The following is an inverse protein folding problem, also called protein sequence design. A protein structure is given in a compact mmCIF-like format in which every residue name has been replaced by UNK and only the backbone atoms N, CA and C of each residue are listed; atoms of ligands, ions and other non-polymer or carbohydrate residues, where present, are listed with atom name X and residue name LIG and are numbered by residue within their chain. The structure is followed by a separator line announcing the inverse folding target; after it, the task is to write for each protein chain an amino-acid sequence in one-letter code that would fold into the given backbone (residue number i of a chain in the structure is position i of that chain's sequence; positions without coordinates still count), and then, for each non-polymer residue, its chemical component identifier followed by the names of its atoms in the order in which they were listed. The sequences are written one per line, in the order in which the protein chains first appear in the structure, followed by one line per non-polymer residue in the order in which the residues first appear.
data_IF_681503723112
#
_entry.id   IF_681503723112
#
_cell.length_a   1.000
_cell.length_b   1.000
_cell.length_c   1.000
_cell.angle_alpha   90.00
_cell.angle_beta   90.00
_cell.angle_gamma   90.00
#
_symmetry.space_group_name_H-M   'P 1'
#
loop_
_entity.id
_entity.type
_entity.pdbx_description
1 polymer ?
#
# COMPACT_ATOMS: atom_id res chain seq x y z
N UNK A 1 13.69 12.33 -11.79
CA UNK A 1 13.63 12.00 -10.01
C UNK A 1 14.61 11.21 -9.55
N UNK A 2 15.25 11.84 -8.45
CA UNK A 2 16.22 10.91 -8.16
C UNK A 2 15.77 9.71 -7.25
N UNK A 3 15.51 8.30 -7.80
CA UNK A 3 15.10 7.21 -7.24
C UNK A 3 15.34 7.33 -5.92
N UNK A 4 16.72 7.22 -5.33
CA UNK A 4 17.25 6.90 -4.23
C UNK A 4 17.08 8.52 -3.35
N UNK A 5 16.97 9.29 -3.62
CA UNK A 5 16.37 10.23 -2.51
C UNK A 5 15.00 10.28 -2.06
N UNK A 6 14.40 9.64 -3.18
CA UNK A 6 12.99 9.69 -3.15
C UNK A 6 12.55 8.82 -2.09
N UNK A 7 12.88 7.50 -2.17
CA UNK A 7 13.13 6.54 -1.10
C UNK A 7 13.04 7.15 0.60
N UNK A 8 14.30 7.86 0.56
CA UNK A 8 14.94 8.38 1.54
C UNK A 8 13.95 9.22 2.58
N UNK A 9 13.43 10.08 1.32
CA UNK A 9 12.07 10.86 1.91
C UNK A 9 11.11 10.35 2.04
N UNK A 10 10.97 9.09 2.02
CA UNK A 10 9.63 8.28 1.63
C UNK A 10 9.93 7.78 3.27
N UNK A 11 11.31 7.26 3.49
CA UNK A 11 11.77 6.32 4.68
C UNK A 11 11.78 7.16 5.65
N UNK A 12 12.52 8.70 5.75
CA UNK A 12 12.28 9.70 7.07
C UNK A 12 10.26 9.83 7.42
N UNK A 13 9.88 10.67 6.16
CA UNK A 13 8.48 10.43 6.89
C UNK A 13 7.62 9.37 7.31
N UNK A 14 7.75 8.29 7.02
CA UNK A 14 7.00 7.44 8.00
C UNK A 14 7.96 6.80 9.00
N UNK A 15 9.21 7.13 9.58
CA UNK A 15 10.14 6.92 10.80
C UNK A 15 9.29 8.08 11.74
N UNK A 16 9.44 9.27 11.04
CA UNK A 16 8.34 10.50 11.79
C UNK A 16 7.07 10.32 12.37
N UNK A 17 6.30 9.36 11.27
CA UNK A 17 4.93 9.31 11.60
C UNK A 17 5.05 8.64 12.58
N UNK A 18 5.55 6.98 12.53
CA UNK A 18 5.77 6.00 13.39
C UNK A 18 6.04 6.22 14.66
N UNK A 19 7.06 7.18 14.41
CA UNK A 19 7.59 7.46 16.30
C UNK A 19 6.46 8.68 16.91
N UNK A 20 5.13 9.30 16.58
CA UNK A 20 4.55 10.02 16.61
C UNK A 20 3.17 9.13 17.63
N UNK A 21 3.06 7.76 17.22
CA UNK A 21 2.19 6.89 17.53
C UNK A 21 0.56 7.15 16.83
N UNK A 22 0.47 8.35 16.33
CA UNK A 22 -0.54 9.04 16.18
C UNK A 22 -1.40 8.56 14.55
N UNK A 23 -0.81 8.20 13.92
CA UNK A 23 -0.87 8.01 12.75
C UNK A 23 -1.09 6.47 11.99
N UNK A 24 -0.73 5.38 12.63
CA UNK A 24 -0.62 4.16 12.13
C UNK A 24 -2.12 3.38 13.18
N UNK A 25 -2.52 3.99 14.21
CA UNK A 25 -3.13 2.83 14.85
C UNK A 25 -4.55 3.66 14.63
N UNK A 26 -5.30 4.38 14.08
CA UNK A 26 -6.54 4.61 14.34
C UNK A 26 -6.97 4.57 12.84
N UNK A 27 -6.57 5.16 11.78
CA UNK A 27 -6.81 5.69 10.66
C UNK A 27 -6.94 4.53 9.60
N UNK A 28 -6.10 3.89 9.60
CA UNK A 28 -6.10 2.15 8.53
C UNK A 28 -6.80 1.51 8.85
N UNK A 29 -7.16 1.17 10.58
CA UNK A 29 -7.54 -0.32 11.10
C UNK A 29 -9.43 -0.33 10.50
N UNK A 30 -9.61 -0.96 9.46
CA UNK A 30 -11.02 -1.07 9.04
C UNK A 30 -10.93 -2.30 9.19
N UNK A 31 -11.68 -3.30 9.84
CA UNK A 31 -11.93 -4.74 9.83
C UNK A 31 -13.01 -4.97 9.00
N UNK A 32 -13.59 -4.32 8.80
CA UNK A 32 -14.81 -4.92 7.83
C UNK A 32 -14.29 -5.11 6.15
N UNK A 33 -13.46 -3.86 5.93
CA UNK A 33 -12.48 -3.91 4.78
C UNK A 33 -11.17 -4.94 5.03
N UNK A 34 -10.38 -5.20 5.92
CA UNK A 34 -9.53 -6.04 6.23
C UNK A 34 -10.04 -7.67 6.02
N UNK A 35 -11.64 -8.11 6.60
CA UNK A 35 -12.04 -9.54 6.65
C UNK A 35 -12.39 -9.30 5.18
N UNK A 36 -12.73 -8.91 4.07
CA UNK A 36 -13.22 -8.32 2.72
C UNK A 36 -11.98 -8.94 2.32
N UNK A 37 -10.96 -8.10 2.14
CA UNK A 37 -9.48 -8.64 1.91
C UNK A 37 -9.23 -9.96 1.99
N UNK A 38 -9.18 -10.04 3.34
CA UNK A 38 -8.87 -11.81 3.67
C UNK A 38 -9.75 -13.42 3.11
N UNK A 39 -10.91 -12.78 2.75
CA UNK A 39 -11.50 -13.31 1.69
C UNK A 39 -11.43 -13.60 0.35
N UNK A 40 -11.05 -12.22 -0.22
CA UNK A 40 -10.84 -11.85 -1.62
C UNK A 40 -9.60 -12.53 -2.32
N UNK A 41 -8.73 -12.16 -1.49
CA UNK A 41 -7.13 -13.15 -1.52
C UNK A 41 -7.30 -14.33 -1.65
N UNK A 42 -8.16 -15.08 -1.22
CA UNK A 42 -7.90 -16.88 -0.71
C UNK A 42 -7.08 -17.73 -1.45
N UNK A 43 -6.16 -17.36 0.10
CA UNK A 43 -5.38 -18.04 0.90
C UNK A 43 -5.52 -19.71 1.24
N UNK A 44 -4.32 -20.09 0.85
CA UNK A 44 -4.74 -21.59 0.98
C UNK A 44 -3.43 -22.16 1.75
N UNK A 45 -3.50 -23.33 2.08
CA UNK A 45 -2.30 -23.97 3.58
C UNK A 45 -0.92 -24.31 2.59
N UNK A 46 0.01 -24.12 2.76
CA UNK A 46 1.12 -24.50 2.38
C UNK A 46 1.46 -23.12 1.92
N UNK A 47 0.75 -22.14 1.22
CA UNK A 47 1.32 -21.04 0.59
C UNK A 47 3.02 -19.84 1.41
N UNK A 48 3.17 -19.74 0.15
CA UNK A 48 4.61 -18.46 0.97
C UNK A 48 4.23 -17.15 0.54
N UNK A 49 4.04 -16.26 0.96
CA UNK A 49 3.18 -15.14 0.91
C UNK A 49 4.46 -13.60 1.51
N UNK A 50 4.13 -12.87 0.34
CA UNK A 50 4.78 -11.81 1.06
C UNK A 50 4.04 -10.90 0.77
N UNK A 51 3.84 -9.68 2.13
CA UNK A 51 3.50 -8.61 2.41
C UNK A 51 4.49 -7.43 2.06
N UNK A 52 3.87 -6.46 0.90
CA UNK A 52 5.16 -5.99 -0.02
C UNK A 52 4.58 -4.15 0.79
N UNK A 53 5.76 -3.60 1.76
CA UNK A 53 5.31 -2.28 1.99
C UNK A 53 4.52 -2.48 3.67
N UNK A 54 4.88 -3.70 3.97
CA UNK A 54 4.03 -4.71 4.86
C UNK A 54 3.72 -3.38 6.57
N UNK A 55 4.40 -2.23 6.59
CA UNK A 55 4.20 -1.19 7.58
C UNK A 55 4.32 -1.84 8.84
N UNK A 56 3.14 -1.54 9.41
CA UNK A 56 2.70 -1.90 11.07
C UNK A 56 2.46 -3.59 10.72
N UNK A 57 2.49 -4.59 9.48
CA UNK A 57 1.79 -5.70 9.64
C UNK A 57 0.25 -6.03 9.57
N UNK A 58 -0.06 -4.22 9.18
CA UNK A 58 -1.86 -4.84 8.55
C UNK A 58 -2.35 -5.91 8.36
N UNK A 59 -1.85 -6.65 7.47
CA UNK A 59 -2.04 -7.55 6.46
C UNK A 59 -1.24 -8.72 7.20
N UNK A 60 0.28 -9.07 7.30
CA UNK A 60 0.87 -9.78 7.31
C UNK A 60 1.01 -10.32 9.17
N UNK A 61 0.51 -9.73 9.75
CA UNK A 61 -0.20 -10.46 11.27
C UNK A 61 -1.64 -11.45 10.89
N UNK A 62 -2.98 -10.63 10.63
CA UNK A 62 -4.08 -11.64 10.12
C UNK A 62 -3.89 -12.85 9.35
N UNK A 63 -3.06 -12.58 8.38
CA UNK A 63 -2.55 -13.48 7.52
C UNK A 63 -2.01 -14.97 8.05
N UNK A 64 -0.93 -13.88 8.73
CA UNK A 64 -0.43 -15.23 10.03
C UNK A 64 -1.04 -16.46 10.79
N UNK A 65 -1.93 -15.33 11.08
CA UNK A 65 -3.15 -16.01 12.26
C UNK A 65 -3.92 -16.93 11.57
N UNK A 66 -4.22 -16.49 10.92
CA UNK A 66 -5.71 -17.40 10.63
C UNK A 66 -5.10 -18.66 9.54
N UNK A 67 -3.44 -18.82 9.32
CA UNK A 67 -3.06 -19.59 8.14
C UNK A 67 -1.55 -20.06 8.73
N UNK A 68 -1.66 -20.41 9.78
CA UNK A 68 -0.60 -21.42 10.24
C UNK A 68 0.27 -22.57 9.53
N UNK A 69 -0.56 -23.24 8.61
CA UNK A 69 0.34 -23.66 7.29
C UNK A 69 1.23 -22.88 6.32
N UNK A 70 0.76 -21.63 6.05
CA UNK A 70 1.59 -20.69 5.69
C UNK A 70 3.02 -19.82 5.66
N UNK A 71 3.75 -19.63 5.19
CA UNK A 71 4.94 -18.83 5.84
C UNK A 71 4.61 -17.28 4.75
N UNK A 72 4.43 -16.67 6.05
CA UNK A 72 4.06 -15.21 5.52
C UNK A 72 5.65 -14.32 6.08
N UNK A 73 6.20 -13.09 4.82
CA UNK A 73 7.48 -12.55 5.15
C UNK A 73 6.53 -11.03 4.90
N UNK A 74 6.86 -9.70 5.80
CA UNK A 74 6.55 -8.28 5.57
C UNK A 74 7.83 -7.89 5.47
N UNK A 75 7.90 -7.67 4.16
CA UNK A 75 9.13 -6.44 3.32
C UNK A 75 8.62 -4.73 3.94
N UNK A 76 9.38 -3.72 4.43
CA UNK A 76 9.67 -2.66 4.25
C UNK A 76 11.09 -2.59 4.30
N UNK A 77 11.17 -0.65 3.83
CA UNK A 77 12.10 -0.09 4.36
C UNK A 77 12.43 0.86 5.45
N UNK A 78 11.17 0.62 6.24
CA UNK A 78 11.86 1.57 7.24
C UNK A 78 11.95 0.09 8.36
N UNK A 79 13.27 0.47 8.72
CA UNK A 79 13.91 -1.48 9.45
C UNK A 79 13.35 -0.85 11.22
N UNK A 80 13.24 -0.17 11.71
CA UNK A 80 12.58 0.34 12.63
C UNK A 80 11.24 -0.63 13.34
N UNK A 81 10.19 0.33 11.90
CA UNK A 81 9.03 -0.44 11.90
C UNK A 81 9.42 -2.22 11.80
N UNK A 82 10.39 -2.76 11.27
CA UNK A 82 10.63 -3.98 11.17
C UNK A 82 10.93 -4.71 12.32
N UNK A 83 11.65 -4.00 13.56
CA UNK A 83 12.13 -4.19 14.95
C UNK A 83 10.87 -4.65 15.46
N UNK A 84 10.11 -3.54 15.23
CA UNK A 84 8.76 -3.99 16.21
C UNK A 84 8.07 -4.83 16.08
N UNK A 85 7.57 -4.91 14.26
CA UNK A 85 6.73 -5.95 14.06
C UNK A 85 7.39 -7.54 14.78
N UNK A 86 9.13 -7.64 14.14
CA UNK A 86 9.63 -8.72 14.65
C UNK A 86 9.39 -9.30 16.29
N UNK A 87 9.43 -8.15 17.10
CA UNK A 87 9.00 -8.19 18.52
C UNK A 87 7.44 -8.99 18.89
N UNK A 88 6.66 -7.88 18.26
CA UNK A 88 5.39 -8.33 18.36
C UNK A 88 5.01 -9.55 17.89
N UNK A 89 5.62 -10.38 16.53
CA UNK A 89 5.39 -11.73 15.78
C UNK A 89 6.18 -12.63 16.95
N UNK A 90 7.13 -12.72 17.89
CA UNK A 90 7.65 -13.45 18.87
C UNK A 90 6.72 -13.18 19.83
N UNK A 91 6.39 -12.16 20.54
CA UNK A 91 5.42 -12.26 21.38
C UNK A 91 4.05 -12.75 21.08
N UNK A 92 3.59 -12.55 19.92
CA UNK A 92 2.23 -13.50 19.76
C UNK A 92 2.36 -14.84 19.65
N UNK A 93 3.40 -15.19 19.15
CA UNK A 93 4.28 -16.95 18.79
C UNK A 93 4.04 -17.12 17.33
N UNK A 94 4.04 -16.47 16.91
CA UNK A 94 3.87 -16.73 14.89
C UNK A 94 5.28 -16.70 14.63
N UNK A 95 6.05 -18.30 14.67
CA UNK A 95 6.45 -18.96 13.78
C UNK A 95 6.36 -18.78 12.71
N UNK A 96 5.55 -18.48 12.10
CA UNK A 96 5.14 -18.52 10.32
C UNK A 96 5.36 -16.97 9.71
N UNK A 97 5.23 -15.62 10.78
CA UNK A 97 5.27 -14.85 10.51
C UNK A 97 6.88 -14.27 10.93
N UNK A 98 7.53 -13.98 9.56
CA UNK A 98 8.77 -12.97 9.59
C UNK A 98 9.05 -11.57 8.87
N UNK A 99 9.85 -10.88 9.10
CA UNK A 99 9.84 -9.26 8.58
C UNK A 99 11.58 -8.83 8.03
N UNK A 100 11.77 -8.73 6.83
CA UNK A 100 13.03 -8.22 6.34
C UNK A 100 12.70 -6.69 6.03
N UNK A 101 13.71 -6.08 6.06
CA UNK A 101 14.30 -4.92 5.66
C UNK A 101 14.91 -4.64 4.40
N UNK A 102 14.49 -3.84 3.74
CA UNK A 102 15.23 -3.58 2.21
C UNK A 102 15.57 -2.35 2.15
N UNK A 103 16.47 -1.97 1.07
CA UNK A 103 16.88 -0.52 0.24
C UNK A 103 15.72 -0.01 -0.45
N UNK A 104 14.35 -0.59 -0.93
CA UNK A 104 13.44 -0.12 -1.64
C UNK A 104 13.84 -0.34 -2.98
N UNK A 105 14.92 -1.19 -3.60
CA UNK A 105 14.77 -1.22 -5.09
C UNK A 105 14.45 -2.66 -5.17
N UNK A 106 15.66 -3.45 -4.68
CA UNK A 106 15.69 -4.68 -5.17
C UNK A 106 15.21 -5.68 -4.02
N UNK A 107 14.35 -6.51 -4.52
CA UNK A 107 13.92 -7.78 -3.10
C UNK A 107 14.70 -8.61 -3.15
N UNK A 108 15.07 -9.16 -1.96
CA UNK A 108 15.94 -9.59 -1.45
C UNK A 108 15.29 -10.95 -1.49
N UNK A 109 14.68 -11.25 -2.27
CA UNK A 109 14.12 -12.66 -2.68
C UNK A 109 14.49 -13.43 -3.81
N UNK A 110 14.77 -14.79 -4.05
CA UNK A 110 14.55 -15.41 -5.27
C UNK A 110 13.77 -15.70 -6.26
N UNK A 111 13.93 -15.83 -7.69
CA UNK A 111 12.76 -15.86 -8.53
C UNK A 111 12.05 -17.22 -8.56
N UNK A 112 10.81 -16.69 -8.61
CA UNK A 112 9.51 -17.78 -8.01
C UNK A 112 9.27 -18.06 -6.50
N UNK A 113 9.86 -17.64 -5.65
CA UNK A 113 9.78 -18.07 -4.46
C UNK A 113 8.46 -18.12 -3.53
N UNK A 114 7.38 -16.96 -3.93
CA UNK A 114 6.30 -17.05 -3.89
C UNK A 114 5.18 -17.01 -4.48
N UNK A 115 3.87 -17.46 -3.67
CA UNK A 115 2.64 -18.10 -4.25
C UNK A 115 1.57 -17.07 -4.55
N UNK A 116 1.55 -16.00 -3.42
CA UNK A 116 1.03 -15.12 -3.44
C UNK A 116 1.94 -13.50 -2.62
N UNK A 117 1.49 -12.08 -3.52
CA UNK A 117 1.95 -11.47 -3.28
C UNK A 117 1.20 -10.25 -2.59
N UNK A 118 0.97 -9.86 -1.49
CA UNK A 118 -0.21 -8.78 -1.25
C UNK A 118 0.34 -7.43 -1.08
N UNK A 119 -0.18 -6.09 -1.24
CA UNK A 119 0.36 -4.45 -0.72
C UNK A 119 -0.94 -4.09 -0.45
N UNK A 120 -0.33 -3.19 0.52
CA UNK A 120 -1.88 -2.28 0.98
C UNK A 120 -1.18 -0.42 0.87
N UNK A 121 -1.95 0.10 0.39
CA UNK A 121 -1.33 1.93 0.89
C UNK A 121 -0.16 1.50 0.60
N UNK A 122 0.54 1.32 -0.41
CA UNK A 122 2.29 1.25 -0.05
C UNK A 122 2.72 2.27 -1.75
N UNK A 123 2.31 1.61 -2.83
CA UNK A 123 2.73 1.06 -3.86
C UNK A 123 2.46 2.90 -4.24
N UNK A 124 1.53 4.13 -3.93
CA UNK A 124 2.23 5.19 -4.37
C UNK A 124 2.97 6.16 -3.98
N UNK A 125 4.24 5.00 -2.84
CA UNK A 125 5.49 5.66 -2.60
C UNK A 125 6.92 5.42 -3.48
N UNK A 126 6.05 4.25 -4.27
CA UNK A 126 7.33 2.89 -4.92
C UNK A 126 7.76 4.13 -6.57
N UNK A 127 9.13 5.37 -6.34
CA UNK A 127 9.46 5.91 -7.43
C UNK A 127 10.02 5.40 -8.85
N UNK A 128 9.98 4.29 -8.95
CA UNK A 128 9.86 3.43 -9.82
C UNK A 128 8.47 2.15 -9.87
N UNK A 129 7.81 2.64 -9.87
CA UNK A 129 6.41 1.35 -10.25
C UNK A 129 6.87 0.23 -10.97
N UNK A 130 7.19 0.22 -12.31
CA UNK A 130 7.13 -0.54 -13.25
C UNK A 130 8.51 -1.60 -12.85
N UNK A 131 9.68 -0.75 -12.17
CA UNK A 131 10.78 -1.71 -11.66
C UNK A 131 9.81 -3.10 -10.74
N UNK A 132 9.54 -2.05 -9.31
CA UNK A 132 8.71 -2.82 -8.14
C UNK A 132 7.97 -3.93 -8.93
N UNK A 133 7.03 -3.66 -10.11
CA UNK A 133 6.00 -4.37 -10.20
C UNK A 133 6.98 -5.36 -11.12
N UNK A 134 8.27 -5.79 -11.99
CA UNK A 134 8.82 -6.24 -12.69
C UNK A 134 9.47 -7.48 -11.62
N UNK A 135 10.31 -6.79 -10.09
CA UNK A 135 10.56 -7.44 -9.20
C UNK A 135 9.50 -8.48 -8.31
N UNK A 136 7.93 -8.02 -8.61
CA UNK A 136 6.89 -8.49 -7.71
C UNK A 136 6.87 -9.83 -8.55
N UNK A 137 6.91 -9.66 -10.04
CA UNK A 137 6.53 -10.65 -11.18
C UNK A 137 7.42 -12.11 -10.80
N UNK A 138 8.73 -11.54 -11.01
CA UNK A 138 10.08 -11.38 -10.69
C UNK A 138 10.17 -13.16 -9.44
N UNK A 139 9.48 -12.85 -8.36
CA UNK A 139 9.49 -13.21 -7.34
C UNK A 139 8.52 -14.25 -6.77
N UNK A 140 7.41 -13.76 -7.95
CA UNK A 140 5.92 -14.77 -8.05
C UNK A 140 6.76 -16.14 -8.64
N UNK A 141 5.99 -17.16 -8.12
CA UNK A 141 5.60 -18.46 -9.27
C UNK A 141 4.98 -18.19 -10.31
N UNK A 142 5.35 -19.03 -11.11
CA UNK A 142 4.43 -19.23 -12.46
C UNK A 142 2.96 -19.44 -12.35
N UNK A 143 1.85 -19.07 -12.18
CA UNK A 143 0.60 -19.26 -11.76
C UNK A 143 0.07 -18.52 -9.79
N UNK A 144 1.50 -18.01 -10.18
CA UNK A 144 0.98 -16.90 -8.43
C UNK A 144 0.70 -16.12 -8.53
N UNK A 145 0.02 -15.04 -7.48
CA UNK A 145 -0.95 -13.73 -8.12
C UNK A 145 -0.20 -12.77 -7.43
N UNK A 146 -0.62 -11.62 -7.22
CA UNK A 146 -0.93 -10.18 -6.88
C UNK A 146 -2.04 -9.61 -6.40
N UNK A 147 -2.09 -9.20 -5.33
CA UNK A 147 -3.02 -8.20 -4.81
C UNK A 147 -2.31 -6.94 -4.22
N UNK A 148 -3.61 -5.96 -5.01
CA UNK A 148 -2.83 -4.27 -5.08
C UNK A 148 -4.38 -4.12 -4.26
N UNK A 149 -4.14 -3.46 -3.18
CA UNK A 149 -5.18 -2.65 -2.54
C UNK A 149 -4.57 -1.41 -2.27
N UNK A 150 -4.98 -0.30 -3.23
CA UNK A 150 -4.56 1.09 -3.16
C UNK A 150 -5.43 2.29 -3.73
N UNK A 151 -5.23 3.82 -2.66
CA UNK A 151 -6.22 4.51 -3.08
C UNK A 151 -6.15 5.19 -4.70
N UNK A 152 -7.30 5.28 -5.60
CA UNK A 152 -7.05 5.75 -7.15
C UNK A 152 -8.01 6.93 -6.67
N UNK A 153 -8.24 8.04 -7.41
CA UNK A 153 -8.20 9.03 -8.39
C UNK A 153 -10.10 8.65 -8.12
N UNK A 154 -10.57 9.66 -8.32
CA UNK A 154 -11.78 9.75 -8.76
C UNK A 154 -12.03 10.05 -10.69
N UNK A 155 -13.11 9.65 -10.86
CA UNK A 155 -12.92 9.39 -12.73
C UNK A 155 -12.92 10.89 -13.58
N UNK A 156 -13.77 11.54 -12.46
CA UNK A 156 -13.98 13.12 -13.05
C UNK A 156 -12.19 14.16 -12.21
N UNK A 157 -11.41 13.46 -11.94
CA UNK A 157 -10.39 13.81 -11.29
C UNK A 157 -9.17 13.84 -12.32
N UNK A 158 -9.59 14.23 -13.41
CA UNK A 158 -8.14 14.33 -14.67
C UNK A 158 -7.11 15.14 -14.46
N UNK A 159 -7.54 16.27 -13.10
CA UNK A 159 -5.96 17.16 -13.20
C UNK A 159 -5.09 16.37 -11.81
N UNK A 160 -5.70 15.38 -11.46
CA UNK A 160 -4.84 14.98 -10.30
C UNK A 160 -4.98 15.99 -8.81
N UNK A 161 -6.33 16.76 -8.59
CA UNK A 161 -6.30 16.91 -6.73
C UNK A 161 -5.83 16.30 -5.92
N UNK A 162 -6.36 14.98 -5.92
CA UNK A 162 -5.99 13.87 -4.83
C UNK A 162 -4.62 13.69 -5.20
N UNK A 163 -3.97 13.47 -6.02
CA UNK A 163 -2.35 13.56 -5.53
C UNK A 163 -1.45 15.00 -4.83
N UNK A 164 -2.08 15.78 -5.78
CA UNK A 164 -1.17 17.28 -4.78
C UNK A 164 -1.91 17.43 -3.45
N UNK A 165 -3.42 16.76 -3.11
CA UNK A 165 -3.92 16.95 -1.85
C UNK A 165 -2.84 15.90 -1.17
N UNK A 166 -2.65 14.86 -1.56
CA UNK A 166 -1.79 13.71 -0.63
C UNK A 166 -0.37 14.51 -0.48
N UNK A 167 -0.09 15.35 -1.24
CA UNK A 167 1.48 15.91 -1.31
C UNK A 167 1.67 16.79 -0.25
N UNK A 168 0.63 17.55 -0.10
CA UNK A 168 0.56 18.03 1.48
C UNK A 168 0.83 17.43 2.92
N UNK A 169 1.18 15.74 2.91
CA UNK A 169 1.52 15.31 3.60
C UNK A 169 3.02 15.21 3.11
N UNK A 170 4.06 15.36 3.84
CA UNK A 170 5.48 14.71 3.76
C UNK A 170 5.87 13.42 4.24
N UNK A 171 5.02 12.30 3.45
CA UNK A 171 5.27 11.18 3.21
C UNK A 171 5.80 9.98 2.00
N UNK A 172 5.97 11.06 1.13
CA UNK A 172 6.93 10.40 -0.09
C UNK A 172 5.75 10.05 -1.20
N UNK A 173 4.14 10.98 -0.98
CA UNK A 173 3.52 10.38 -2.17
C UNK A 173 3.92 10.61 -3.55
N UNK A 174 3.51 10.35 -4.11
CA UNK A 174 3.90 10.39 -5.78
C UNK A 174 2.86 10.29 -6.44
N UNK A 175 1.67 8.99 -6.85
CA UNK A 175 0.91 9.03 -7.37
C UNK A 175 0.00 8.11 -7.26
N UNK A 176 -1.32 8.17 -7.44
CA UNK A 176 -2.22 7.13 -7.12
C UNK A 176 -2.71 6.40 -8.50
N UNK A 177 -2.97 5.48 -8.93
CA UNK A 177 -2.67 4.68 -9.82
C UNK A 177 -4.01 4.51 -10.17
N UNK A 178 -4.90 4.58 -11.44
CA UNK A 178 -6.28 3.92 -11.85
C UNK A 178 -6.10 2.54 -11.69
N UNK A 179 -7.42 1.73 -12.13
CA UNK A 179 -7.42 0.53 -12.67
C UNK A 179 -6.79 0.34 -13.83
N UNK A 180 -7.07 0.78 -14.64
CA UNK A 180 -6.54 1.14 -16.20
C UNK A 180 -4.99 1.42 -16.11
N UNK A 181 -4.24 1.89 -15.42
CA UNK A 181 -2.80 2.49 -15.30
C UNK A 181 -2.29 0.85 -14.84
N UNK A 182 -2.69 0.56 -13.12
CA UNK A 182 -2.46 -0.96 -12.88
C UNK A 182 -2.49 -2.18 -13.70
N UNK A 183 -3.59 -2.06 -14.54
CA UNK A 183 -3.86 -3.49 -15.47
C UNK A 183 -2.57 -3.41 -16.92
N UNK A 184 -2.14 -1.94 -17.10
CA UNK A 184 -1.35 -2.38 -18.51
C UNK A 184 0.46 -2.42 -17.50
N UNK A 185 0.61 -1.28 -16.13
CA UNK A 185 1.94 -1.90 -15.60
C UNK A 185 2.29 -3.21 -15.81
N UNK A 186 0.68 -4.08 -14.96
CA UNK A 186 1.03 -5.38 -14.82
C UNK A 186 0.81 -5.96 -15.92
N UNK A 187 0.53 -5.84 -17.23
CA UNK A 187 0.47 -6.58 -18.17
C UNK A 187 1.98 -6.55 -19.04
N UNK A 188 2.47 -5.33 -18.75
CA UNK A 188 4.02 -5.25 -19.08
C UNK A 188 4.76 -6.11 -18.37
N UNK A 189 4.72 -6.35 -17.37
CA UNK A 189 5.42 -7.52 -16.60
C UNK A 189 4.43 -8.84 -16.04
N UNK A 190 4.05 -9.52 -17.05
CA UNK A 190 2.95 -10.93 -17.36
C UNK A 190 2.57 -10.38 -16.07
N UNK A 191 1.69 -9.96 -15.64
CA UNK A 191 0.49 -10.02 -15.06
C UNK A 191 -0.78 -9.82 -15.01
N UNK A 192 -1.72 -10.37 -15.42
CA UNK A 192 -2.99 -10.53 -15.92
C UNK A 192 -4.06 -10.14 -14.82
N UNK A 193 -4.97 -8.99 -14.62
CA UNK A 193 -6.30 -8.76 -14.17
C UNK A 193 -6.77 -10.16 -14.17
N UNK A 194 -7.28 -10.31 -13.15
CA UNK A 194 -8.18 -11.73 -12.58
C UNK A 194 -9.83 -11.77 -12.02
N UNK A 195 -9.22 -10.29 -11.15
CA UNK A 195 -11.12 -9.82 -10.09
C UNK A 195 -10.64 -8.40 -9.60
N UNK A 196 -11.68 -7.97 -9.18
CA UNK A 196 -11.58 -6.62 -8.10
C UNK A 196 -12.73 -6.32 -7.96
N UNK A 197 -12.31 -5.45 -6.23
CA UNK A 197 -13.86 -4.67 -6.12
C UNK A 197 -13.26 -3.30 -5.70
N UNK A 198 -14.04 -2.12 -5.62
CA UNK A 198 -13.46 -1.21 -5.11
C UNK A 198 -14.33 -0.79 -3.33
N UNK A 199 -13.80 -0.41 -2.45
CA UNK A 199 -14.04 0.11 -0.90
C UNK A 199 -13.96 1.70 -1.31
N UNK A 200 -13.86 2.27 -0.03
CA UNK A 200 -13.71 3.27 0.43
C UNK A 200 -13.07 3.45 1.65
N UNK A 201 -12.05 4.78 1.92
CA UNK A 201 -11.52 5.24 2.78
C UNK A 201 -12.00 7.00 3.04
N UNK A 202 -11.72 6.98 4.30
CA UNK A 202 -11.59 8.44 4.88
C UNK A 202 -10.50 8.43 5.77
N UNK A 203 -9.70 9.73 5.29
CA UNK A 203 -8.58 9.97 6.07
C UNK A 203 -8.80 11.60 6.17
N UNK A 204 -7.92 11.77 7.66
CA UNK A 204 -8.50 13.09 8.29
C UNK A 204 -6.86 13.49 8.26
N UNK A 205 -6.60 14.85 7.83
CA UNK A 205 -5.42 15.57 7.85
C UNK A 205 -5.21 16.54 8.68
N UNK A 206 -4.49 16.84 9.89
CA UNK A 206 -4.24 18.02 10.46
C UNK A 206 -3.84 19.28 9.56
N UNK A 207 -4.72 20.13 9.92
CA UNK A 207 -4.17 21.76 9.31
C UNK A 207 -3.08 22.02 9.55
N UNK A 208 -2.47 21.81 11.00
CA UNK A 208 -1.42 22.40 10.67
C UNK A 208 0.12 21.72 9.82
N UNK A 209 -0.63 20.77 9.81
CA UNK A 209 0.69 19.83 8.86
C UNK A 209 0.57 19.64 7.47
N UNK A 210 -0.66 20.26 7.26
CA UNK A 210 -1.37 20.49 5.48
C UNK A 210 -1.23 21.72 5.34
N UNK A 211 0.29 22.54 5.50
CA UNK A 211 0.31 24.01 4.31
C UNK A 211 0.57 23.97 3.37
N UNK A 212 -0.36 24.88 2.50
CA UNK A 212 -0.61 25.11 1.44
C UNK A 212 -1.91 24.71 1.04
N UNK A 213 -3.02 23.82 1.52
CA UNK A 213 -4.10 23.15 1.54
C UNK A 213 -5.25 23.96 1.19
N UNK A 214 -5.40 25.29 1.34
CA UNK A 214 -6.09 26.39 0.77
C UNK A 214 -5.66 27.00 -0.70
N UNK A 215 -4.17 26.72 -0.84
CA UNK A 215 -3.55 27.09 -2.69
C UNK A 215 -4.14 26.03 -3.01
N UNK A 216 -4.09 24.29 -2.74
CA UNK A 216 -4.40 23.42 -3.40
C UNK A 216 -6.14 23.44 -3.87
N UNK A 217 -6.79 23.73 -2.95
CA UNK A 217 -8.29 23.95 -3.47
C UNK A 217 -8.44 25.19 -3.81
N UNK A 218 -8.02 26.32 -4.38
CA UNK A 218 -8.30 26.96 -5.63
C UNK A 218 -7.53 27.07 -6.65
N UNK A 219 -6.97 25.83 -6.72
CA UNK A 219 -5.95 25.55 -8.23
C UNK A 219 -6.97 24.19 -9.24
N UNK A 220 -7.90 23.85 -8.02
CA UNK A 220 -8.84 22.68 -9.16
C UNK A 220 -10.20 22.87 -9.10
N UNK A 221 -10.70 22.54 -9.63
CA UNK A 221 -12.65 22.08 -9.78
C UNK A 221 -12.98 22.08 -8.38
N UNK A 222 -14.09 23.10 -8.65
CA UNK A 222 -14.97 22.57 -6.99
C UNK A 222 -15.49 21.52 -7.30
N UNK A 223 -16.31 20.77 -8.21
CA UNK A 223 -17.10 19.34 -8.46
C UNK A 223 -15.82 18.33 -8.30
N UNK A 224 -14.60 18.78 -8.74
CA UNK A 224 -13.36 17.60 -8.48
C UNK A 224 -13.56 17.55 -7.05
N UNK A 225 -13.60 18.62 -6.32
CA UNK A 225 -13.10 18.44 -4.82
C UNK A 225 -14.23 18.31 -3.62
N UNK A 226 -15.36 18.56 -4.53
CA UNK A 226 -16.26 17.90 -4.13
C UNK A 226 -16.68 16.64 -4.36
N UNK A 227 -16.66 15.67 -4.96
CA UNK A 227 -16.52 14.35 -5.26
C UNK A 227 -15.63 13.52 -4.23
N UNK A 228 -14.83 14.37 -3.58
CA UNK A 228 -14.07 13.60 -2.71
C UNK A 228 -15.02 13.83 -0.70
N UNK A 229 -16.02 14.09 -1.03
CA UNK A 229 -16.38 14.56 -0.17
C UNK A 229 -15.80 15.30 1.03
N UNK A 230 -14.96 16.41 0.84
CA UNK A 230 -14.75 17.25 1.14
C UNK A 230 -15.05 17.89 2.47
N UNK A 231 -14.69 17.58 4.23
CA UNK A 231 -15.25 18.28 5.00
C UNK A 231 -13.89 19.05 5.82
N UNK A 232 -14.33 20.03 5.82
CA UNK A 232 -13.55 20.78 6.77
C UNK A 232 -13.58 21.36 8.54
N UNK A 233 -13.12 21.06 8.97
CA UNK A 233 -13.43 21.24 10.60
C UNK A 233 -12.47 21.97 11.06
N UNK A 234 -12.48 22.79 12.36
CA UNK A 234 -11.27 23.91 13.09
C UNK A 234 -10.13 23.13 12.65
N UNK A 235 -10.24 21.62 13.16
CA UNK A 235 -8.42 21.48 13.44
C UNK A 235 -7.99 20.47 12.66
N UNK A 236 -8.88 19.87 11.23
CA UNK A 236 -8.69 18.82 10.35
C UNK A 236 -9.50 18.96 8.89
N UNK A 237 -8.83 18.75 7.73
CA UNK A 237 -9.31 18.21 6.72
C UNK A 237 -9.66 16.81 6.86
N UNK A 238 -10.94 16.44 5.98
CA UNK A 238 -11.11 14.66 5.86
C UNK A 238 -11.95 14.92 4.03
N UNK A 239 -10.91 14.04 3.05
CA UNK A 239 -11.28 13.53 2.51
C UNK A 239 -11.90 12.06 1.98
N UNK A 240 -12.94 11.68 1.23
CA UNK A 240 -13.19 10.30 1.04
C UNK A 240 -11.95 9.56 0.03
N UNK A 241 -11.61 8.39 0.25
CA UNK A 241 -10.89 8.29 -1.24
C UNK A 241 -11.21 7.04 -1.98
N UNK A 242 -11.84 6.95 -2.85
CA UNK A 242 -11.85 5.44 -3.39
C UNK A 242 -10.80 4.66 -3.73
N UNK A 243 -10.83 2.91 -3.16
CA UNK A 243 -10.07 2.44 -3.40
C UNK A 243 -10.06 0.94 -4.38
N UNK A 244 -9.12 1.02 -5.17
CA UNK A 244 -8.85 -0.10 -6.03
C UNK A 244 -8.51 -1.89 -5.25
N UNK A 245 -9.18 -2.54 -5.35
CA UNK A 245 -8.67 -3.88 -4.92
C UNK A 245 -8.46 -4.66 -5.69
N UNK A 246 -7.37 -4.99 -6.20
CA UNK A 246 -7.30 -6.07 -7.91
C UNK A 246 -6.37 -7.35 -7.52
N UNK A 247 -6.94 -8.21 -8.27
CA UNK A 247 -6.25 -9.29 -8.03
C UNK A 247 -5.71 -9.74 -9.10
N UNK A 248 -4.22 -9.76 -9.65
CA UNK A 248 -3.46 -10.37 -11.05
C UNK A 248 -3.19 -11.79 -10.94
N UNK A 249 -2.99 -12.57 -11.74
CA UNK A 249 -2.05 -13.84 -12.03
C UNK A 249 -1.20 -13.39 -13.01
N UNK A 250 -0.14 -14.59 -12.32
CA UNK A 250 1.28 -14.53 -13.30
C UNK A 250 0.58 -15.34 -14.66
N UNK A 251 1.82 -15.18 -15.41
CA UNK A 251 0.89 -15.71 -16.55
C UNK A 251 2.00 -17.35 -16.53
N UNK A 252 1.65 -18.59 -16.91
CA UNK A 252 2.09 -20.05 -16.43
C UNK A 252 3.49 -19.72 -18.08
N UNK A 253 4.44 -19.64 -18.19
CA UNK A 253 5.29 -19.58 -18.76
C UNK A 253 5.78 -20.73 -19.57
#
# INVERSE_FOLDING_TARGET
MDIRASIEDTRKGFEESFASEEFYNRQTQDAEHLERILAFINVRDGMRILDLGCGSGYLSFPIAEKNLGCEVIGLDIVSDTIGVNRSKAQEAGLSNLSFVSYDGIDFPFEVGTFDLVVTRYALHHFPDIKHSIGEVSRVLKAGGTLFISDPCPNDCDTERFVDDYMRLKKDGHIKFYTKTEWQDICSECGLQLTDSFESKIRFPKKKDTAYGYKEVLKNHDKAVIESYDLVETDTELHITERVNNILFIKDEA
#
